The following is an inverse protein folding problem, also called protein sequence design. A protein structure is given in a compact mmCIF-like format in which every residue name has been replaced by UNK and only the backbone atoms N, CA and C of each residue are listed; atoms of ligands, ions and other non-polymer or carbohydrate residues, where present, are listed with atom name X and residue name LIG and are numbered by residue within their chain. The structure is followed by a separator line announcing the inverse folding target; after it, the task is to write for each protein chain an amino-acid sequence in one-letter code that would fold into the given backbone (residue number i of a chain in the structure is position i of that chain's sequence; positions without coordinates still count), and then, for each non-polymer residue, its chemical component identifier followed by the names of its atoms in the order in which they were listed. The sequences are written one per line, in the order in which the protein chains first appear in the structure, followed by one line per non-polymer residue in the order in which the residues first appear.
data_IF_997616090366
#
_entry.id   IF_997616090366
#
_cell.length_a   1.000
_cell.length_b   1.000
_cell.length_c   1.000
_cell.angle_alpha   90.00
_cell.angle_beta   90.00
_cell.angle_gamma   90.00
#
_symmetry.space_group_name_H-M   'P 1'
#
loop_
_entity.id
_entity.type
_entity.pdbx_description
1 polymer ?
#
# COMPACT_ATOMS: atom_id res chain seq x y z
N UNK A 1 10.02 -11.89 -21.31
CA UNK A 1 9.40 -11.65 -22.47
C UNK A 1 8.21 -12.09 -23.02
N UNK A 2 7.55 -11.14 -24.25
CA UNK A 2 5.99 -11.65 -24.79
C UNK A 2 6.61 -12.69 -26.13
N UNK A 3 6.10 -14.09 -26.09
CA UNK A 3 6.19 -14.84 -26.82
C UNK A 3 4.90 -15.22 -27.23
N UNK A 4 4.77 -15.88 -28.57
CA UNK A 4 3.33 -16.46 -28.88
C UNK A 4 3.30 -17.79 -28.71
N UNK A 5 1.83 -17.41 -27.93
CA UNK A 5 1.59 -19.03 -26.64
C UNK A 5 1.34 -20.44 -27.61
N UNK A 6 1.82 -21.11 -27.21
CA UNK A 6 1.96 -22.62 -28.00
C UNK A 6 0.64 -22.92 -27.26
N UNK A 7 -0.61 -22.18 -26.57
CA UNK A 7 -2.24 -22.54 -26.53
C UNK A 7 -3.25 -22.10 -27.78
N UNK A 8 -3.90 -22.87 -28.24
CA UNK A 8 -4.91 -22.68 -28.85
C UNK A 8 -5.98 -21.15 -27.96
N UNK A 9 -6.15 -21.40 -27.09
CA UNK A 9 -7.14 -20.83 -26.19
C UNK A 9 -6.45 -20.24 -25.25
N UNK A 10 -7.17 -18.77 -24.86
CA UNK A 10 -6.98 -17.91 -24.23
C UNK A 10 -6.91 -18.16 -22.33
N UNK A 11 -6.61 -18.41 -21.72
CA UNK A 11 -6.41 -18.48 -20.30
C UNK A 11 -6.13 -16.95 -19.41
N UNK A 12 -5.98 -16.99 -18.07
CA UNK A 12 -5.71 -16.20 -17.50
C UNK A 12 -4.42 -15.94 -17.10
N UNK A 13 -3.80 -14.94 -17.13
CA UNK A 13 -2.30 -14.49 -17.65
C UNK A 13 -1.65 -14.52 -19.29
N UNK A 14 -2.31 -15.03 -19.80
CA UNK A 14 -2.12 -14.50 -21.33
C UNK A 14 -1.97 -12.70 -21.62
N UNK A 15 -1.02 -12.75 -22.48
CA UNK A 15 -1.19 -11.20 -23.68
C UNK A 15 -2.14 -11.62 -24.34
N UNK A 16 -3.25 -10.80 -24.75
CA UNK A 16 -3.45 -11.04 -26.16
C UNK A 16 -3.59 -9.82 -27.17
N UNK A 17 -3.71 -10.20 -28.19
CA UNK A 17 -3.60 -8.70 -29.26
C UNK A 17 -5.09 -9.09 -29.62
N UNK A 18 -5.90 -7.71 -29.19
CA UNK A 18 -6.87 -7.38 -29.66
C UNK A 18 -7.52 -6.10 -30.45
N UNK A 19 -8.62 -6.40 -31.48
CA UNK A 19 -9.25 -5.03 -31.44
C UNK A 19 -10.71 -5.08 -30.46
N UNK A 20 -10.92 -4.01 -30.26
CA UNK A 20 -12.44 -3.39 -29.90
C UNK A 20 -12.69 -2.45 -30.59
N UNK A 21 -14.07 -2.82 -30.59
CA UNK A 21 -15.19 -1.86 -30.96
C UNK A 21 -16.52 -1.64 -30.55
N UNK A 22 -16.78 -0.81 -29.36
CA UNK A 22 -17.76 -0.55 -28.16
C UNK A 22 -19.25 0.43 -29.25
N UNK A 23 -20.05 0.37 -29.45
CA UNK A 23 -21.37 1.06 -29.37
C UNK A 23 -22.43 1.01 -28.62
N UNK A 24 -23.17 2.31 -28.21
CA UNK A 24 -24.78 2.28 -27.52
C UNK A 24 -25.27 2.79 -28.32
N UNK A 25 -26.50 1.36 -28.82
CA UNK A 25 -27.46 1.33 -29.54
C UNK A 25 -26.74 1.11 -31.34
N UNK A 26 -26.80 2.39 -32.26
CA UNK A 26 -26.12 2.51 -33.28
C UNK A 26 -24.80 3.24 -33.49
N UNK A 27 -24.92 4.09 -32.25
CA UNK A 27 -23.54 5.00 -32.03
C UNK A 27 -22.51 4.91 -31.46
N UNK A 28 -21.32 4.40 -32.42
CA UNK A 28 -20.08 3.82 -31.81
C UNK A 28 -19.44 5.03 -30.62
N UNK A 29 -18.33 4.47 -29.70
CA UNK A 29 -17.74 5.05 -28.54
C UNK A 29 -16.21 5.17 -29.34
N UNK A 30 -15.83 6.15 -29.44
CA UNK A 30 -14.62 7.04 -29.75
C UNK A 30 -13.27 6.05 -28.82
N UNK A 31 -13.81 6.18 -27.66
CA UNK A 31 -13.21 5.55 -26.06
C UNK A 31 -12.94 4.13 -26.46
N UNK A 32 -13.99 3.43 -27.03
CA UNK A 32 -14.22 2.21 -27.20
C UNK A 32 -13.55 1.61 -27.93
N UNK A 33 -13.06 2.37 -29.21
CA UNK A 33 -12.10 1.63 -30.41
C UNK A 33 -10.48 1.48 -30.00
N UNK A 34 -10.60 0.34 -30.60
CA UNK A 34 -8.85 -0.03 -30.11
C UNK A 34 -8.47 -1.15 -31.20
N UNK A 35 -7.29 -0.48 -31.82
CA UNK A 35 -6.47 -1.46 -32.92
C UNK A 35 -5.72 -2.18 -32.18
N UNK A 36 -5.16 -3.80 -32.54
CA UNK A 36 -4.05 -3.87 -31.83
C UNK A 36 -3.63 -4.24 -30.40
N UNK A 37 -4.51 -3.69 -29.48
CA UNK A 37 -4.55 -3.31 -28.55
C UNK A 37 -4.35 -5.09 -27.43
N UNK A 38 -2.81 -4.44 -27.33
CA UNK A 38 -2.23 -5.51 -26.07
C UNK A 38 -3.07 -5.98 -24.59
N UNK A 39 -3.47 -6.68 -24.32
CA UNK A 39 -4.43 -7.20 -23.19
C UNK A 39 -3.94 -7.80 -22.19
N UNK A 40 -3.69 -8.03 -20.73
CA UNK A 40 -3.26 -8.93 -20.03
C UNK A 40 -4.81 -9.28 -19.61
N UNK A 41 -4.94 -10.52 -19.84
CA UNK A 41 -6.14 -11.29 -19.31
C UNK A 41 -6.17 -11.56 -18.24
N UNK A 42 -6.85 -11.54 -17.25
CA UNK A 42 -7.04 -11.49 -15.93
C UNK A 42 -6.85 -10.40 -14.57
N UNK A 43 -6.20 -9.49 -15.20
CA UNK A 43 -5.10 -8.50 -14.61
C UNK A 43 -5.92 -7.73 -13.92
N UNK A 44 -7.33 -7.65 -14.29
CA UNK A 44 -8.64 -6.47 -13.35
C UNK A 44 -7.93 -5.14 -14.02
N UNK A 45 -7.66 -4.68 -14.80
CA UNK A 45 -7.07 -3.47 -15.13
C UNK A 45 -7.95 -2.89 -16.39
N UNK A 46 -8.66 -4.06 -17.17
CA UNK A 46 -9.63 -3.86 -17.99
C UNK A 46 -11.55 -4.22 -17.19
N UNK A 47 -12.46 -3.96 -18.34
CA UNK A 47 -13.38 -3.99 -18.29
C UNK A 47 -14.03 -5.43 -18.02
N UNK A 48 -14.40 -5.72 -16.46
CA UNK A 48 -14.30 -7.53 -16.13
C UNK A 48 -15.09 -8.27 -17.20
N UNK A 49 -16.40 -8.15 -17.67
CA UNK A 49 -17.22 -8.70 -18.78
C UNK A 49 -16.14 -8.78 -19.92
N UNK A 50 -15.18 -8.08 -20.51
CA UNK A 50 -14.49 -8.07 -21.76
C UNK A 50 -13.58 -8.96 -20.97
N UNK A 51 -12.26 -9.25 -20.28
CA UNK A 51 -11.76 -10.12 -19.80
C UNK A 51 -12.04 -11.27 -19.89
N UNK A 52 -13.44 -11.66 -19.46
CA UNK A 52 -14.08 -12.66 -19.07
C UNK A 52 -14.24 -13.68 -20.31
N UNK A 53 -15.10 -12.40 -21.38
CA UNK A 53 -15.28 -13.00 -22.56
C UNK A 53 -14.21 -13.45 -23.70
N UNK A 54 -12.99 -12.93 -23.38
CA UNK A 54 -11.56 -13.45 -23.77
C UNK A 54 -11.16 -14.89 -23.26
N UNK A 55 -11.45 -15.11 -21.99
CA UNK A 55 -11.30 -16.70 -21.36
C UNK A 55 -11.67 -17.97 -22.47
N UNK A 56 -11.05 -18.38 -23.04
CA UNK A 56 -11.25 -19.62 -23.64
C UNK A 56 -11.45 -19.45 -24.91
N UNK A 57 -11.83 -18.09 -25.63
CA UNK A 57 -11.47 -17.86 -27.31
C UNK A 57 -10.19 -18.05 -27.94
N UNK A 58 -10.60 -18.59 -29.03
CA UNK A 58 -9.42 -18.73 -30.38
C UNK A 58 -8.83 -17.83 -31.06
N UNK A 59 -7.71 -17.95 -31.34
CA UNK A 59 -6.99 -16.91 -32.25
C UNK A 59 -8.07 -16.92 -33.54
N UNK A 60 -8.20 -15.64 -34.36
CA UNK A 60 -8.76 -14.94 -34.94
C UNK A 60 -10.36 -14.92 -34.75
N UNK A 61 -10.81 -15.74 -33.60
CA UNK A 61 -12.28 -16.07 -33.15
C UNK A 61 -12.92 -14.55 -33.11
N UNK A 62 -13.71 -13.94 -33.33
CA UNK A 62 -14.61 -12.59 -32.56
C UNK A 62 -15.83 -12.91 -32.12
N UNK A 63 -16.16 -12.20 -30.77
CA UNK A 63 -17.42 -12.26 -29.75
C UNK A 63 -17.77 -10.68 -29.61
N UNK A 64 -19.16 -11.01 -29.58
CA UNK A 64 -19.78 -9.66 -29.23
C UNK A 64 -20.14 -10.24 -27.49
N UNK A 65 -20.25 -8.76 -26.98
CA UNK A 65 -20.78 -9.22 -25.35
C UNK A 65 -21.32 -7.68 -24.98
N UNK A 66 -22.45 -7.70 -24.36
CA UNK A 66 -22.86 -6.85 -23.45
C UNK A 66 -22.57 -6.16 -22.04
N UNK A 67 -21.82 -5.31 -22.01
CA UNK A 67 -21.65 -4.39 -20.99
C UNK A 67 -22.27 -3.48 -20.25
N UNK A 68 -22.18 -3.06 -19.19
CA UNK A 68 -23.18 -2.22 -18.46
C UNK A 68 -22.45 -1.26 -17.71
N UNK A 69 -22.07 0.07 -17.72
CA UNK A 69 -21.54 1.01 -17.27
C UNK A 69 -21.89 1.20 -15.90
N UNK A 70 -21.53 1.31 -14.54
CA UNK A 70 -21.88 1.29 -13.21
C UNK A 70 -21.93 2.64 -12.77
N UNK A 71 -22.76 2.69 -11.91
CA UNK A 71 -22.64 4.94 -11.36
C UNK A 71 -21.11 5.43 -10.70
N UNK A 72 -20.03 4.49 -10.78
CA UNK A 72 -18.87 5.01 -10.17
C UNK A 72 -17.95 4.83 -11.64
N UNK A 73 -18.03 5.17 -13.02
CA UNK A 73 -17.74 4.83 -14.15
C UNK A 73 -16.82 6.12 -14.13
N UNK A 74 -15.78 6.31 -14.56
CA UNK A 74 -15.19 7.71 -14.77
C UNK A 74 -15.71 8.85 -15.73
N UNK A 75 -16.40 8.00 -17.03
CA UNK A 75 -16.86 8.58 -17.81
C UNK A 75 -18.54 8.12 -17.69
N UNK A 76 -18.98 9.86 -16.77
CA UNK A 76 -20.42 9.86 -16.75
C UNK A 76 -21.39 9.36 -17.97
N UNK A 77 -21.20 9.95 -19.17
CA UNK A 77 -21.81 9.46 -20.64
C UNK A 77 -22.25 8.51 -20.64
N UNK A 78 -21.16 7.66 -19.99
CA UNK A 78 -21.77 6.37 -20.74
C UNK A 78 -22.73 5.40 -19.85
N UNK A 79 -22.57 5.79 -18.19
CA UNK A 79 -23.21 5.56 -17.17
C UNK A 79 -24.68 5.18 -17.12
N UNK A 80 -24.91 3.80 -17.02
CA UNK A 80 -26.76 3.94 -17.11
C UNK A 80 -26.66 3.21 -18.31
N UNK A 81 -26.28 3.01 -19.70
CA UNK A 81 -26.05 2.33 -20.89
C UNK A 81 -25.74 1.32 -21.28
N UNK A 82 -26.07 0.36 -21.67
CA UNK A 82 -25.54 -0.88 -22.25
C UNK A 82 -24.81 -0.40 -23.70
N UNK A 83 -23.39 -0.65 -23.84
CA UNK A 83 -22.82 -1.27 -24.54
C UNK A 83 -22.57 -2.49 -25.01
N UNK A 84 -22.46 -2.43 -26.18
CA UNK A 84 -22.08 -4.02 -27.41
C UNK A 84 -20.69 -3.35 -27.28
N UNK A 85 -20.33 -4.33 -27.13
CA UNK A 85 -18.35 -4.71 -27.20
C UNK A 85 -18.14 -5.66 -28.50
N UNK A 86 -17.38 -5.47 -29.60
CA UNK A 86 -17.09 -6.56 -30.37
C UNK A 86 -15.68 -6.58 -30.35
N UNK A 87 -15.26 -7.55 -29.69
CA UNK A 87 -13.53 -8.24 -29.85
C UNK A 87 -13.86 -9.27 -30.28
N UNK A 88 -12.28 -8.84 -31.23
CA UNK A 88 -11.44 -9.48 -32.42
C UNK A 88 -10.10 -9.98 -31.52
N UNK A 89 -10.24 -11.20 -31.56
CA UNK A 89 -8.49 -11.96 -31.05
C UNK A 89 -7.89 -12.55 -32.35
N UNK A 90 -6.78 -11.60 -32.45
CA UNK A 90 -6.05 -11.79 -33.48
C UNK A 90 -4.59 -12.69 -32.94
N UNK A 91 -3.90 -12.50 -31.93
CA UNK A 91 -2.71 -13.20 -31.11
C UNK A 91 -2.88 -13.43 -29.76
N UNK A 92 -2.60 -14.67 -29.30
CA UNK A 92 -2.07 -14.97 -28.15
C UNK A 92 -0.74 -14.80 -27.62
N UNK A 93 -0.53 -14.40 -26.80
CA UNK A 93 0.76 -14.22 -25.98
C UNK A 93 0.80 -14.77 -25.20
N UNK A 94 2.05 -15.42 -24.45
CA UNK A 94 2.35 -15.80 -23.08
C UNK A 94 3.35 -14.50 -22.83
N UNK A 95 4.27 -14.91 -21.61
CA UNK A 95 5.23 -14.66 -20.69
C UNK A 95 6.15 -15.78 -20.74
N UNK A 96 7.48 -15.77 -21.21
CA UNK A 96 8.39 -16.16 -21.70
C UNK A 96 9.21 -16.07 -20.60
N UNK A 97 8.86 -16.79 -19.61
CA UNK A 97 9.98 -16.63 -17.94
C UNK A 97 11.27 -17.42 -18.73
N UNK A 98 12.27 -16.66 -18.10
CA UNK A 98 13.54 -17.36 -18.59
C UNK A 98 13.70 -18.55 -17.25
N UNK A 99 14.51 -19.53 -17.52
CA UNK A 99 14.71 -20.62 -16.35
C UNK A 99 15.04 -20.36 -15.07
N UNK A 100 14.93 -20.44 -14.15
CA UNK A 100 15.65 -20.16 -12.57
C UNK A 100 16.55 -20.46 -12.40
N UNK A 101 17.53 -20.46 -13.38
CA UNK A 101 19.23 -20.75 -13.32
C UNK A 101 20.29 -20.10 -12.98
N UNK A 102 21.70 -20.87 -12.87
CA UNK A 102 22.94 -19.79 -12.52
C UNK A 102 23.00 -18.54 -13.49
N UNK A 103 22.47 -18.38 -14.82
CA UNK A 103 22.57 -17.79 -15.61
C UNK A 103 21.65 -16.23 -15.50
N UNK A 104 20.49 -16.88 -15.20
CA UNK A 104 19.86 -16.02 -14.12
C UNK A 104 20.34 -15.46 -13.48
N UNK A 105 20.34 -15.92 -12.40
CA UNK A 105 20.89 -15.49 -11.17
C UNK A 105 22.13 -14.18 -11.27
N UNK A 106 22.77 -14.92 -12.28
CA UNK A 106 24.22 -14.01 -13.01
C UNK A 106 23.72 -12.31 -13.79
N UNK A 107 22.55 -12.70 -14.53
CA UNK A 107 22.07 -11.37 -15.17
C UNK A 107 20.94 -10.59 -14.32
N UNK A 108 20.89 -10.83 -13.24
CA UNK A 108 19.94 -10.11 -12.25
C UNK A 108 20.41 -9.54 -11.17
N UNK A 109 21.99 -9.91 -10.83
CA UNK A 109 22.36 -9.65 -9.44
C UNK A 109 23.94 -10.08 -9.80
N UNK A 110 24.68 -10.10 -8.33
CA UNK A 110 26.01 -10.26 -8.64
C UNK A 110 26.12 -11.73 -7.82
N UNK A 111 24.94 -12.22 -8.24
CA UNK A 111 25.05 -13.98 -7.51
C UNK A 111 25.48 -14.91 -8.55
N UNK A 112 26.69 -16.07 -8.09
CA UNK A 112 27.10 -16.62 -9.49
C UNK A 112 25.88 -17.75 -9.78
N UNK A 113 25.32 -18.07 -8.75
CA UNK A 113 24.20 -19.34 -8.65
C UNK A 113 22.91 -19.06 -7.93
N UNK A 114 21.68 -19.56 -8.54
CA UNK A 114 20.87 -19.54 -7.91
C UNK A 114 20.17 -19.67 -6.60
N UNK A 115 21.26 -20.61 -5.78
CA UNK A 115 21.21 -21.15 -4.58
C UNK A 115 21.88 -19.98 -3.95
N UNK A 116 22.87 -19.35 -3.98
CA UNK A 116 23.62 -18.01 -3.63
C UNK A 116 22.17 -17.16 -3.35
N UNK A 117 21.52 -16.56 -4.50
CA UNK A 117 20.30 -15.80 -4.16
C UNK A 117 18.85 -16.20 -3.48
N UNK A 118 18.89 -17.35 -3.42
CA UNK A 118 17.89 -18.39 -2.67
C UNK A 118 18.57 -17.74 -1.13
N UNK A 119 19.40 -18.32 -0.70
CA UNK A 119 20.05 -17.76 0.77
C UNK A 119 20.19 -16.80 0.76
N UNK A 120 20.84 -15.27 -0.19
CA UNK A 120 20.42 -14.34 0.24
C UNK A 120 19.39 -13.92 0.31
N UNK A 121 18.00 -14.15 -0.18
CA UNK A 121 16.46 -13.83 0.22
C UNK A 121 15.97 -14.05 0.81
N UNK A 122 16.46 -15.74 1.38
CA UNK A 122 16.26 -16.13 2.65
C UNK A 122 16.57 -15.64 3.78
N UNK A 123 17.63 -14.90 3.87
CA UNK A 123 18.29 -14.49 5.05
C UNK A 123 17.80 -12.79 5.29
N UNK A 124 17.52 -12.24 4.35
CA UNK A 124 16.92 -10.94 4.27
C UNK A 124 15.10 -11.08 4.80
N UNK A 125 14.52 -12.20 4.38
CA UNK A 125 13.12 -12.14 5.08
C UNK A 125 13.22 -12.75 6.02
N UNK A 126 14.47 -13.63 6.80
CA UNK A 126 14.47 -13.85 8.32
C UNK A 126 14.92 -12.54 8.77
N UNK A 127 16.07 -12.03 8.52
CA UNK A 127 16.21 -10.83 9.21
C UNK A 127 15.48 -9.28 9.83
N UNK A 128 14.05 -9.13 8.25
CA UNK A 128 12.98 -8.45 8.28
C UNK A 128 12.37 -9.28 9.27
N UNK A 129 11.66 -10.36 9.32
CA UNK A 129 10.68 -11.14 10.67
C UNK A 129 11.27 -11.03 11.77
N UNK A 130 12.75 -10.95 12.37
CA UNK A 130 13.23 -11.12 13.55
C UNK A 130 12.94 -9.45 14.08
N UNK A 131 13.24 -7.93 13.06
CA UNK A 131 13.38 -7.43 13.24
C UNK A 131 11.84 -6.69 13.76
N UNK A 132 10.62 -7.02 12.90
CA UNK A 132 9.67 -7.19 13.14
C UNK A 132 9.07 -7.72 14.43
N UNK A 133 9.63 -8.85 14.88
CA UNK A 133 9.39 -10.09 16.07
C UNK A 133 9.95 -9.14 17.34
N UNK A 134 10.77 -8.29 16.65
CA UNK A 134 11.79 -7.62 18.39
C UNK A 134 11.43 -6.43 18.18
N UNK A 135 10.29 -5.53 17.95
CA UNK A 135 9.29 -4.44 17.55
C UNK A 135 8.29 -5.09 17.98
N UNK A 136 7.65 -5.89 17.69
CA UNK A 136 6.18 -6.01 18.72
C UNK A 136 6.49 -6.40 20.04
N UNK A 137 7.50 -7.67 19.89
CA UNK A 137 7.88 -7.55 21.61
C UNK A 137 7.88 -6.27 22.21
N UNK A 138 8.64 -5.47 21.86
CA UNK A 138 9.16 -4.53 22.56
C UNK A 138 7.91 -3.25 22.76
N UNK A 139 7.13 -3.25 22.00
CA UNK A 139 5.56 -2.78 21.41
C UNK A 139 4.91 -3.19 22.76
N UNK A 140 4.32 -4.75 22.98
CA UNK A 140 3.94 -5.17 23.85
C UNK A 140 4.55 -5.19 25.07
N UNK A 141 6.19 -4.96 25.64
CA UNK A 141 6.09 -4.74 26.57
C UNK A 141 6.03 -3.78 27.53
N UNK A 142 6.55 -2.05 26.71
CA UNK A 142 5.88 -1.01 26.79
C UNK A 142 4.61 -1.20 26.99
N UNK A 143 3.77 -1.20 26.00
CA UNK A 143 2.02 -1.01 26.68
C UNK A 143 2.31 -2.21 28.05
N UNK A 144 2.55 -3.12 28.33
CA UNK A 144 2.63 -3.78 29.36
C UNK A 144 3.04 -2.85 30.74
N UNK A 145 3.94 -2.49 30.49
CA UNK A 145 4.64 -1.07 31.20
C UNK A 145 3.25 0.15 32.08
N UNK A 146 3.17 0.63 30.60
CA UNK A 146 2.48 1.49 31.13
C UNK A 146 0.84 1.15 31.57
N UNK A 147 0.11 0.25 30.76
CA UNK A 147 -0.52 -0.53 31.81
C UNK A 147 -0.61 -0.51 33.64
N UNK A 148 0.53 -1.38 33.84
CA UNK A 148 0.33 -1.62 35.29
C UNK A 148 0.68 -0.54 36.12
N UNK A 149 1.42 0.65 35.67
CA UNK A 149 1.78 2.12 36.00
C UNK A 149 0.88 2.98 36.16
N UNK A 150 0.83 2.94 37.77
CA UNK A 150 -0.33 3.82 37.95
C UNK A 150 0.43 5.32 38.35
N UNK A 151 0.89 6.17 37.15
CA UNK A 151 1.01 7.83 36.84
C UNK A 151 -0.04 8.44 36.88
N UNK A 152 -0.10 9.55 37.42
CA UNK A 152 -1.38 10.73 37.42
C UNK A 152 -0.47 11.99 36.30
N UNK A 153 -0.82 11.69 35.06
CA UNK A 153 0.13 12.67 33.98
C UNK A 153 -0.88 13.47 33.77
N UNK A 154 0.20 14.63 34.35
CA UNK A 154 -0.05 16.21 35.26
C UNK A 154 -0.53 16.56 33.42
N UNK A 155 -1.94 16.95 33.32
CA UNK A 155 -2.93 17.45 32.35
C UNK A 155 -1.92 19.03 31.82
N UNK A 156 -0.91 19.73 32.50
CA UNK A 156 0.42 20.61 31.95
C UNK A 156 1.13 19.76 30.84
N UNK A 157 1.57 18.91 31.13
CA UNK A 157 2.43 18.07 30.09
C UNK A 157 1.67 17.79 28.57
N UNK A 158 0.60 17.60 28.82
CA UNK A 158 -0.21 16.70 27.80
C UNK A 158 -0.67 18.23 27.06
N UNK A 159 -1.10 19.24 27.90
CA UNK A 159 -1.37 21.00 26.91
C UNK A 159 0.06 21.13 26.07
N UNK A 160 0.81 21.01 26.66
CA UNK A 160 2.14 21.93 25.93
C UNK A 160 2.39 20.88 25.08
N UNK A 161 2.89 19.57 24.89
CA UNK A 161 2.61 18.26 23.63
C UNK A 161 1.38 19.16 22.78
N UNK A 162 0.25 19.27 22.84
CA UNK A 162 -0.51 19.34 21.96
C UNK A 162 -0.79 20.90 21.55
N UNK A 163 0.00 21.34 21.91
CA UNK A 163 0.08 23.14 21.40
C UNK A 163 1.67 23.12 21.02
N UNK A 164 2.44 21.96 21.13
CA UNK A 164 3.51 21.96 19.75
C UNK A 164 2.94 21.35 18.68
N UNK A 165 2.07 20.43 18.62
CA UNK A 165 1.59 19.63 17.46
C UNK A 165 0.99 20.89 16.77
N UNK A 166 0.22 21.52 17.39
CA UNK A 166 -0.66 22.28 17.08
C UNK A 166 0.41 23.44 16.39
N UNK A 167 1.33 24.46 16.86
CA UNK A 167 2.37 25.11 16.24
C UNK A 167 2.86 24.27 15.16
N UNK A 168 3.38 23.18 15.48
CA UNK A 168 4.42 22.67 13.93
C UNK A 168 3.53 22.52 12.86
N UNK A 169 2.01 21.84 13.01
CA UNK A 169 1.04 21.76 11.83
C UNK A 169 0.49 23.11 11.42
N UNK A 170 0.73 24.05 11.83
CA UNK A 170 0.92 25.61 11.63
C UNK A 170 1.85 26.11 10.56
N UNK A 171 3.25 26.03 11.07
CA UNK A 171 4.07 26.40 10.53
C UNK A 171 3.71 25.29 9.18
N UNK A 172 3.66 24.02 8.95
CA UNK A 172 3.47 23.45 7.97
C UNK A 172 2.79 23.84 6.91
N UNK A 173 1.10 24.22 7.33
CA UNK A 173 0.23 25.10 6.73
C UNK A 173 1.06 26.65 6.18
N UNK A 174 1.55 27.19 7.02
CA UNK A 174 1.99 28.75 6.59
C UNK A 174 3.38 28.31 5.35
N UNK A 175 3.84 27.47 5.40
CA UNK A 175 5.17 27.16 3.82
C UNK A 175 4.18 26.80 2.93
N UNK A 176 2.84 26.56 3.16
CA UNK A 176 2.49 25.84 1.84
C UNK A 176 1.47 27.43 1.31
N UNK A 177 1.15 28.36 2.23
CA UNK A 177 0.15 29.32 2.15
C UNK A 177 -1.14 29.40 2.38
N UNK A 178 -1.33 28.75 3.17
CA UNK A 178 -2.46 27.99 4.36
C UNK A 178 -2.73 28.49 5.19
N UNK A 179 -3.38 29.10 5.94
CA UNK A 179 -4.04 29.33 7.42
C UNK A 179 -4.53 28.10 8.07
N UNK A 180 -3.99 27.69 9.57
CA UNK A 180 -4.96 26.60 10.23
C UNK A 180 -6.10 26.58 10.11
N UNK A 181 -6.99 27.85 10.36
CA UNK A 181 -8.06 28.28 10.78
C UNK A 181 -9.11 27.84 9.53
N UNK A 182 -8.62 28.45 8.39
CA UNK A 182 -8.95 28.07 6.84
C UNK A 182 -9.02 26.38 6.70
N UNK A 183 -7.98 25.76 6.85
CA UNK A 183 -7.87 24.32 6.63
C UNK A 183 -8.19 23.36 7.31
N UNK A 184 -8.70 23.64 8.65
CA UNK A 184 -9.37 23.17 9.58
C UNK A 184 -10.94 23.13 9.33
N UNK A 185 -11.74 24.89 9.02
CA UNK A 185 -12.75 24.76 8.48
C UNK A 185 -13.47 23.88 7.10
N UNK A 186 -12.64 23.80 6.05
CA UNK A 186 -12.53 22.47 4.81
C UNK A 186 -12.51 21.67 5.26
N UNK A 187 -12.23 20.94 6.28
CA UNK A 187 -11.91 19.43 6.83
C UNK A 187 -13.38 19.79 7.91
N UNK A 188 -14.62 20.63 7.90
CA UNK A 188 -15.14 20.99 9.28
C UNK A 188 -15.03 20.76 10.36
N UNK A 189 -13.86 20.89 10.97
CA UNK A 189 -13.14 20.59 12.10
C UNK A 189 -12.83 22.50 13.10
N UNK A 190 -12.54 21.80 13.80
CA UNK A 190 -12.66 22.90 14.95
C UNK A 190 -11.39 22.50 15.88
N UNK A 191 -10.42 23.95 16.19
CA UNK A 191 -8.87 23.78 16.81
C UNK A 191 -9.91 22.98 18.33
N UNK A 192 -10.68 23.27 18.67
CA UNK A 192 -10.85 22.43 19.53
C UNK A 192 -11.00 20.90 19.84
N UNK A 193 -11.86 20.33 19.09
CA UNK A 193 -11.81 18.77 18.27
C UNK A 193 -10.36 18.73 17.78
N UNK A 194 -9.70 19.55 17.01
CA UNK A 194 -7.77 18.89 16.93
C UNK A 194 -7.34 19.09 18.19
N UNK A 195 -7.27 19.66 19.34
CA UNK A 195 -7.29 19.72 20.60
C UNK A 195 -7.15 18.71 21.52
N UNK A 196 -9.00 18.40 21.05
CA UNK A 196 -8.89 17.09 22.11
C UNK A 196 -8.70 15.69 21.35
N UNK A 197 -8.81 15.53 20.10
CA UNK A 197 -7.90 14.80 19.10
C UNK A 197 -6.48 14.67 19.72
N UNK A 198 -5.79 15.21 19.61
CA UNK A 198 -4.36 15.17 20.09
C UNK A 198 -4.33 14.75 21.77
N UNK A 199 -5.23 15.52 22.48
CA UNK A 199 -4.86 15.13 23.99
C UNK A 199 -4.77 13.58 24.11
N UNK A 200 -5.98 12.70 23.29
CA UNK A 200 -6.33 11.41 23.12
C UNK A 200 -5.08 10.86 23.27
N UNK A 201 -4.38 11.37 22.15
CA UNK A 201 -3.24 10.70 21.89
C UNK A 201 -2.20 11.01 22.49
N UNK A 202 -1.67 11.78 22.83
CA UNK A 202 -0.43 12.86 24.19
C UNK A 202 -0.54 12.16 25.51
N UNK A 203 -1.51 11.71 26.21
CA UNK A 203 -1.76 11.20 27.54
C UNK A 203 -1.47 9.68 27.48
N UNK A 204 -1.62 8.87 26.30
CA UNK A 204 -0.61 8.10 26.22
C UNK A 204 0.69 7.95 26.30
N UNK A 205 1.46 9.11 25.34
CA UNK A 205 2.96 8.94 24.96
C UNK A 205 3.21 9.71 26.13
N UNK A 206 2.50 10.63 26.71
CA UNK A 206 3.41 11.88 28.10
C UNK A 206 2.95 10.42 29.07
N UNK A 207 2.01 9.54 29.23
CA UNK A 207 2.33 8.36 30.10
C UNK A 207 3.39 7.67 30.13
N UNK A 208 3.59 7.27 28.50
CA UNK A 208 5.12 6.07 28.14
C UNK A 208 5.93 7.03 28.57
N UNK A 209 6.41 8.41 28.03
CA UNK A 209 7.47 8.91 28.57
C UNK A 209 8.06 8.88 30.22
N UNK A 210 6.88 9.38 30.60
CA UNK A 210 6.85 9.34 32.09
C UNK A 210 7.45 8.25 32.67
N UNK A 211 6.54 7.03 32.40
CA UNK A 211 7.01 5.63 32.36
C UNK A 211 8.60 4.87 32.54
N UNK A 212 8.94 5.30 31.16
CA UNK A 212 10.18 4.93 30.76
C UNK A 212 11.13 6.01 31.64
N UNK A 213 11.30 6.84 31.75
CA UNK A 213 12.24 7.89 32.35
C UNK A 213 12.25 7.37 34.23
N UNK A 214 10.78 6.94 34.21
CA UNK A 214 11.24 6.65 35.98
C UNK A 214 11.74 4.80 36.16
N UNK A 215 11.74 4.43 34.98
CA UNK A 215 12.56 2.70 35.05
C UNK A 215 13.55 3.15 34.82
N UNK A 216 13.97 3.92 33.83
CA UNK A 216 15.29 4.06 34.07
C UNK A 216 16.18 4.84 35.06
N UNK A 217 15.34 5.47 35.70
CA UNK A 217 15.92 6.06 37.16
C UNK A 217 15.86 5.22 37.69
N UNK A 218 14.95 3.88 38.08
CA UNK A 218 15.23 3.05 39.33
C UNK A 218 16.56 1.84 38.90
N UNK A 219 16.71 1.58 37.28
CA UNK A 219 17.73 0.87 37.18
C UNK A 219 19.10 1.64 37.30
N UNK A 220 19.39 2.81 36.78
CA UNK A 220 20.61 4.03 37.46
C UNK A 220 20.37 3.55 38.96
N UNK A 221 19.94 3.82 40.10
CA UNK A 221 19.83 3.50 41.43
C UNK A 221 20.37 1.93 41.38
N UNK A 222 19.60 1.41 41.35
CA UNK A 222 20.00 -0.31 41.42
C UNK A 222 21.61 -0.88 41.53
N UNK A 223 22.14 0.31 40.08
CA UNK A 223 23.58 -0.45 39.47
C UNK A 223 24.04 -1.91 39.07
N UNK A 224 22.53 -1.59 38.00
CA UNK A 224 22.59 -2.79 37.41
C UNK A 224 23.62 -2.58 35.72
N UNK A 225 24.71 -2.55 36.34
CA UNK A 225 25.58 -2.07 34.70
C UNK A 225 25.45 -3.10 33.38
N UNK A 226 25.46 -2.15 32.28
CA UNK A 226 25.85 -2.67 30.86
C UNK A 226 24.93 -3.10 30.00
N UNK A 227 23.75 -3.59 29.79
CA UNK A 227 22.87 -3.83 28.82
C UNK A 227 21.43 -3.35 28.70
N UNK A 228 20.72 -2.83 30.01
CA UNK A 228 19.15 -1.98 30.30
C UNK A 228 19.24 -0.98 30.03
N UNK A 229 20.32 -0.33 30.83
CA UNK A 229 20.58 1.24 30.19
C UNK A 229 21.02 1.41 28.85
N UNK A 230 21.27 0.80 27.97
CA UNK A 230 21.69 0.85 26.94
C UNK A 230 20.17 1.22 26.32
N UNK A 231 20.02 0.10 26.01
CA UNK A 231 18.24 -0.34 25.67
C UNK A 231 17.46 0.82 25.69
N UNK A 232 17.50 1.12 27.36
CA UNK A 232 16.23 1.96 28.21
C UNK A 232 16.94 3.67 27.18
N UNK A 233 18.20 4.00 26.83
CA UNK A 233 18.72 5.18 26.48
C UNK A 233 18.12 5.01 24.76
N UNK A 234 18.09 3.93 24.29
CA UNK A 234 18.10 3.62 22.94
C UNK A 234 16.45 4.12 22.63
N UNK A 235 15.65 3.53 23.65
CA UNK A 235 14.28 3.44 23.44
C UNK A 235 14.21 4.97 23.93
N UNK A 236 14.51 5.86 24.54
CA UNK A 236 14.04 7.48 24.47
C UNK A 236 14.81 8.42 23.42
N UNK A 237 16.08 7.85 22.78
CA UNK A 237 16.32 8.50 21.56
C UNK A 237 15.45 8.36 20.57
N UNK A 238 14.84 7.21 20.21
CA UNK A 238 13.88 7.05 19.18
C UNK A 238 12.18 7.58 19.27
N UNK A 239 11.82 8.04 20.17
CA UNK A 239 10.64 8.89 20.51
C UNK A 239 10.75 10.30 20.11
#
# INVERSE_FOLDING_TARGET
QLEISSKDKVEKGHYVLVDLDAHIGQARLEDGLAQDYLMEVGSGKHVREIEEALVGMERGQSKEIEVEFGPDHPHQKVVGKKATFKIGLKEIKEKSLPPLDDDFASQVGEFKTIDERRAFVRVQISAGREREAQNLLRAEAVDRLIENAEIDVPLVMIADKVEGWIRELSSELEKRGEDLEKFLQTKGRTREQLRAAYARREEREVRRDLNLDRSAERATREGDDTKEQEEARKLTQTS
#
